data_IF_270170251219
#
_entry.id   IF_270170251219
#
_cell.length_a   1.000
_cell.length_b   1.000
_cell.length_c   1.000
_cell.angle_alpha   90.00
_cell.angle_beta   90.00
_cell.angle_gamma   90.00
#
_symmetry.space_group_name_H-M   'P 1'
#
loop_
_entity.id
_entity.type
_entity.pdbx_description
1 polymer ?
#
# COMPACT_ATOMS: atom_id res chain seq x y z
N UNK A 1 -10.73 36.35 -9.99
CA UNK A 1 -11.65 34.65 -10.28
C UNK A 1 -10.70 33.74 -9.54
N UNK A 2 -9.20 33.58 -9.36
CA UNK A 2 -8.41 32.65 -9.54
C UNK A 2 -8.17 32.27 -7.88
N UNK A 3 -8.77 33.10 -6.82
CA UNK A 3 -8.55 33.12 -5.44
C UNK A 3 -9.45 32.29 -4.61
N UNK A 4 -10.37 32.52 -4.69
CA UNK A 4 -11.54 31.53 -4.55
C UNK A 4 -11.69 30.48 -4.31
N UNK A 5 -10.97 29.80 -5.80
CA UNK A 5 -11.35 28.31 -6.28
C UNK A 5 -9.51 27.85 -5.49
N UNK A 6 -8.13 28.80 -5.49
CA UNK A 6 -7.24 28.30 -4.84
C UNK A 6 -7.41 27.90 -3.49
N UNK A 7 -8.27 28.93 -2.72
CA UNK A 7 -8.28 29.17 -1.01
C UNK A 7 -9.44 27.77 -0.73
N UNK A 8 -10.39 27.45 -1.68
CA UNK A 8 -11.08 26.35 -1.42
C UNK A 8 -10.07 24.53 -1.41
N UNK A 9 -9.21 24.62 -2.54
CA UNK A 9 -8.83 23.48 -3.06
C UNK A 9 -7.27 23.48 -1.88
N UNK A 10 -7.00 24.83 -1.30
CA UNK A 10 -5.62 24.85 -0.59
C UNK A 10 -6.72 24.31 1.31
N UNK A 11 -7.54 24.32 1.39
CA UNK A 11 -8.47 24.18 2.76
C UNK A 11 -8.96 22.64 2.59
N UNK A 12 -8.88 22.08 1.22
CA UNK A 12 -9.55 20.04 1.32
C UNK A 12 -7.78 19.97 1.60
N UNK A 13 -6.95 19.75 0.66
CA UNK A 13 -5.58 19.80 1.15
C UNK A 13 -5.37 19.50 2.87
N UNK A 14 -5.70 20.55 3.57
CA UNK A 14 -5.22 20.98 4.98
C UNK A 14 -6.04 20.05 5.65
N UNK A 15 -7.31 19.96 5.56
CA UNK A 15 -8.08 19.12 5.88
C UNK A 15 -7.86 17.98 5.66
N UNK A 16 -7.36 17.35 4.54
CA UNK A 16 -6.99 15.92 4.54
C UNK A 16 -5.71 15.44 5.19
N UNK A 17 -4.48 16.37 5.14
CA UNK A 17 -3.28 16.27 5.87
C UNK A 17 -3.82 15.88 7.52
N UNK A 18 -4.97 16.83 8.12
CA UNK A 18 -5.39 16.83 9.39
C UNK A 18 -5.76 15.30 9.75
N UNK A 19 -6.48 15.04 8.82
CA UNK A 19 -7.60 13.70 8.76
C UNK A 19 -6.27 12.49 8.90
N UNK A 20 -5.65 12.69 8.12
CA UNK A 20 -4.27 11.25 7.78
C UNK A 20 -3.29 11.58 9.42
N UNK A 21 -3.18 12.74 9.63
CA UNK A 21 -2.88 13.01 11.10
C UNK A 21 -3.26 12.77 12.12
N UNK A 22 -3.95 12.87 12.47
CA UNK A 22 -5.30 12.13 12.95
C UNK A 22 -5.07 10.70 13.21
N UNK A 23 -6.10 10.10 12.09
CA UNK A 23 -6.22 9.13 11.63
C UNK A 23 -4.69 7.94 12.14
N UNK A 24 -3.31 8.53 12.16
CA UNK A 24 -2.31 8.28 12.69
C UNK A 24 -2.02 7.94 14.14
N UNK A 25 -2.19 9.11 14.40
CA UNK A 25 -1.94 8.94 16.18
C UNK A 25 -3.26 8.19 16.83
N UNK A 26 -4.14 7.74 16.28
CA UNK A 26 -5.12 6.74 16.61
C UNK A 26 -4.49 5.18 16.22
N UNK A 27 -3.61 5.21 15.07
CA UNK A 27 -3.74 3.59 14.89
C UNK A 27 -2.24 3.07 15.17
N UNK A 28 -1.05 4.54 15.21
CA UNK A 28 0.49 4.37 15.57
C UNK A 28 0.27 3.48 16.88
N UNK A 29 -0.35 3.41 18.23
CA UNK A 29 -0.22 2.83 18.93
C UNK A 29 -0.60 1.34 19.11
N UNK A 30 -1.12 1.26 17.63
CA UNK A 30 -2.06 -0.34 17.07
C UNK A 30 -0.50 -1.21 16.39
N UNK A 31 0.45 -0.09 16.21
CA UNK A 31 1.28 -0.22 14.86
C UNK A 31 1.03 -0.65 13.31
N UNK A 32 -0.12 0.40 13.34
CA UNK A 32 -0.85 0.33 11.88
C UNK A 32 -0.19 2.29 11.65
N UNK A 33 0.39 2.12 9.86
CA UNK A 33 0.75 3.80 9.98
C UNK A 33 0.06 3.80 8.50
N UNK A 34 -0.37 5.34 8.28
CA UNK A 34 -0.05 5.79 7.23
C UNK A 34 0.18 6.47 6.47
N UNK A 35 0.34 6.70 5.49
CA UNK A 35 1.45 7.23 4.25
C UNK A 35 1.25 7.86 3.33
N UNK A 36 1.22 9.12 2.61
CA UNK A 36 0.73 9.51 1.48
C UNK A 36 1.84 9.52 0.85
N UNK A 37 1.17 8.55 -0.48
CA UNK A 37 2.65 7.89 -1.05
C UNK A 37 2.80 9.31 -2.35
N UNK A 38 1.21 9.96 -2.69
CA UNK A 38 1.15 10.48 -3.79
C UNK A 38 0.14 11.73 -3.82
N UNK A 39 -0.05 12.62 -3.99
CA UNK A 39 -1.41 13.30 -4.39
C UNK A 39 -1.28 14.21 -5.75
N UNK A 40 -2.15 14.24 -6.07
CA UNK A 40 -2.47 14.80 -7.00
C UNK A 40 -4.01 15.92 -7.37
N UNK A 41 -4.37 16.30 -7.70
CA UNK A 41 -5.55 17.61 -7.75
C UNK A 41 -6.80 16.37 -8.05
N UNK A 42 -7.38 15.82 -8.29
CA UNK A 42 -8.08 14.43 -8.09
C UNK A 42 -8.15 13.45 -7.07
N UNK A 43 -7.17 13.31 -6.29
CA UNK A 43 -6.61 11.69 -5.51
C UNK A 43 -5.74 11.94 -4.79
N UNK A 44 -5.26 11.15 -3.90
CA UNK A 44 -3.80 10.83 -2.88
C UNK A 44 -4.31 9.39 -2.65
N UNK A 45 -2.89 8.85 -3.34
CA UNK A 45 -2.69 7.61 -3.33
C UNK A 45 -1.92 7.27 -1.21
N UNK A 46 -2.82 6.68 -0.69
CA UNK A 46 -2.83 6.04 0.35
C UNK A 46 -1.76 5.11 1.01
N UNK A 47 -0.81 4.58 1.58
CA UNK A 47 -0.36 3.16 1.87
C UNK A 47 -0.39 3.25 3.46
N UNK A 48 -1.36 1.91 3.70
CA UNK A 48 -1.22 2.13 5.24
C UNK A 48 -0.47 -0.04 5.14
N UNK A 49 0.41 0.54 6.07
CA UNK A 49 1.33 -0.81 6.44
C UNK A 49 1.31 -0.81 8.46
N UNK A 50 1.58 -2.21 8.13
CA UNK A 50 2.72 -2.21 9.62
C UNK A 50 4.31 -1.87 9.26
N UNK A 51 4.95 -1.47 10.31
CA UNK A 51 6.63 -0.71 9.58
C UNK A 51 7.35 -2.61 10.24
N UNK A 52 6.85 -3.34 10.94
CA UNK A 52 6.97 -4.72 11.87
C UNK A 52 7.19 -5.61 10.51
N UNK A 53 6.70 -5.44 9.66
CA UNK A 53 6.14 -6.36 8.42
C UNK A 53 6.73 -5.51 7.12
N UNK A 54 6.93 -4.14 6.97
CA UNK A 54 7.72 -3.94 5.94
C UNK A 54 9.40 -4.31 6.08
N UNK A 55 9.55 -3.70 6.88
CA UNK A 55 10.76 -4.56 7.80
C UNK A 55 10.93 -5.94 7.49
N UNK A 56 10.59 -6.83 7.37
CA UNK A 56 10.72 -8.05 7.24
C UNK A 56 10.63 -8.18 6.11
N UNK A 57 9.78 -8.15 4.94
CA UNK A 57 9.59 -7.72 3.59
C UNK A 57 11.05 -7.22 3.25
N UNK A 58 11.54 -6.19 3.54
CA UNK A 58 12.38 -5.17 2.74
C UNK A 58 13.85 -5.99 3.31
N UNK A 59 14.00 -6.95 4.60
CA UNK A 59 15.10 -7.56 4.85
C UNK A 59 15.29 -8.94 4.56
N UNK A 60 14.10 -9.10 3.15
CA UNK A 60 14.34 -10.70 2.54
C UNK A 60 14.90 -10.43 1.70
N UNK A 61 16.29 -11.44 1.36
CA UNK A 61 17.12 -10.67 0.41
C UNK A 61 16.45 -11.12 -1.38
N UNK A 62 15.58 -12.02 -1.35
CA UNK A 62 14.74 -11.98 -2.62
C UNK A 62 14.01 -10.77 -3.13
N UNK A 63 13.56 -10.13 -1.53
CA UNK A 63 13.14 -9.12 -2.49
C UNK A 63 13.43 -7.87 -2.56
N UNK A 64 14.80 -7.86 -1.44
CA UNK A 64 15.94 -7.02 -1.75
C UNK A 64 16.51 -7.00 -2.97
N UNK A 65 16.57 -8.22 -3.91
CA UNK A 65 17.12 -8.32 -5.11
C UNK A 65 16.34 -7.70 -6.03
N UNK A 66 15.10 -7.66 -6.02
CA UNK A 66 14.62 -6.89 -6.79
C UNK A 66 14.74 -5.13 -6.83
N UNK A 67 14.09 -5.12 -5.04
CA UNK A 67 14.08 -3.54 -4.64
C UNK A 67 15.38 -2.51 -5.69
N UNK A 68 16.89 -3.63 -4.99
CA UNK A 68 17.90 -3.29 -5.19
C UNK A 68 18.12 -2.66 -6.73
N UNK A 69 17.84 -3.24 -7.96
CA UNK A 69 17.89 -3.54 -9.16
C UNK A 69 16.62 -2.00 -9.89
N UNK A 70 15.97 -1.90 -9.08
CA UNK A 70 15.02 -0.31 -8.47
C UNK A 70 15.62 0.89 -8.45
N UNK A 71 16.95 0.96 -8.05
CA UNK A 71 17.52 2.19 -7.14
C UNK A 71 17.36 2.49 -5.93
N UNK A 72 16.77 1.25 -4.89
CA UNK A 72 16.34 1.27 -3.80
C UNK A 72 18.06 1.02 -2.98
N UNK A 73 18.74 2.02 -2.29
CA UNK A 73 20.04 1.93 -2.09
C UNK A 73 20.08 1.25 -0.51
N UNK A 74 18.88 1.53 0.41
CA UNK A 74 19.08 1.50 1.91
C UNK A 74 17.99 0.48 2.38
N UNK A 75 18.13 -0.88 3.01
CA UNK A 75 17.36 -1.33 3.57
C UNK A 75 16.11 -1.19 4.82
N UNK A 76 15.89 0.29 4.91
CA UNK A 76 15.44 0.88 5.76
C UNK A 76 14.20 1.44 5.18
N UNK A 77 12.67 1.40 6.65
CA UNK A 77 11.83 2.04 5.89
C UNK A 77 11.31 2.51 5.52
N UNK A 78 11.81 3.79 5.81
CA UNK A 78 11.94 5.30 5.68
C UNK A 78 13.05 6.02 4.30
N UNK A 79 13.41 4.76 3.79
CA UNK A 79 14.31 5.27 2.51
C UNK A 79 13.43 3.95 1.49
N UNK A 80 13.24 3.29 1.85
CA UNK A 80 12.10 2.58 0.85
C UNK A 80 10.97 3.19 0.65
N UNK A 81 10.18 3.85 1.62
CA UNK A 81 8.90 4.38 1.39
C UNK A 81 9.75 5.77 0.28
N UNK A 82 10.50 6.95 0.84
CA UNK A 82 11.01 7.82 0.04
C UNK A 82 11.14 7.50 -0.88
N UNK A 83 11.89 6.63 -1.69
CA UNK A 83 12.08 5.96 -3.04
C UNK A 83 11.16 5.47 -3.72
N UNK A 84 9.89 4.90 -3.17
CA UNK A 84 8.80 4.36 -3.41
C UNK A 84 8.22 5.34 -3.94
N UNK A 85 8.16 6.31 -3.30
CA UNK A 85 7.23 8.06 -3.36
C UNK A 85 7.85 8.87 -4.49
N UNK A 86 9.38 8.84 -5.05
CA UNK A 86 10.03 9.58 -5.77
C UNK A 86 9.88 8.60 -7.04
N UNK A 87 9.64 7.43 -7.42
CA UNK A 87 9.82 6.46 -8.26
C UNK A 87 8.17 6.72 -9.06
N UNK A 88 7.01 6.80 -7.77
CA UNK A 88 5.57 6.86 -7.82
C UNK A 88 5.58 8.73 -8.36
N UNK A 89 6.28 9.58 -8.74
CA UNK A 89 6.52 11.04 -9.26
C UNK A 89 6.97 10.97 -10.31
N UNK A 90 8.15 10.35 -10.39
CA UNK A 90 9.05 10.66 -11.89
C UNK A 90 8.76 10.11 -12.61
N UNK A 91 8.11 8.36 -12.51
CA UNK A 91 8.07 7.49 -13.86
C UNK A 91 6.77 7.49 -14.48
N UNK A 92 6.32 7.39 -15.47
CA UNK A 92 5.41 7.27 -16.65
C UNK A 92 4.62 6.20 -16.21
N UNK A 93 5.50 4.70 -15.76
CA UNK A 93 4.35 4.26 -15.21
C UNK A 93 4.30 3.38 -14.02
N UNK A 94 3.41 2.79 -13.14
CA UNK A 94 2.91 2.91 -11.75
C UNK A 94 4.13 1.50 -11.83
N UNK A 95 4.84 2.17 -10.52
CA UNK A 95 6.30 0.83 -9.89
C UNK A 95 5.73 -0.45 -9.65
N UNK A 96 5.77 -1.46 -10.12
CA UNK A 96 5.44 -2.41 -10.73
C UNK A 96 5.65 -3.60 -9.31
N UNK A 97 7.12 -3.18 -8.55
CA UNK A 97 7.69 -3.38 -7.50
C UNK A 97 6.51 -3.04 -6.04
N UNK A 98 5.94 -1.85 -5.96
CA UNK A 98 4.84 -1.94 -5.38
C UNK A 98 4.15 -3.67 -4.23
N UNK A 99 4.14 -4.30 -5.38
CA UNK A 99 3.39 -5.78 -4.87
C UNK A 99 4.12 -6.20 -3.64
N UNK A 100 5.39 -5.72 -3.58
CA UNK A 100 6.34 -5.99 -2.60
C UNK A 100 6.22 -5.72 -1.31
N UNK A 101 5.96 -3.97 -1.37
CA UNK A 101 5.31 -3.49 -0.16
C UNK A 101 3.88 -3.72 0.16
N UNK A 102 3.10 -4.44 -1.08
CA UNK A 102 1.94 -4.92 -0.27
C UNK A 102 1.98 -5.91 0.11
N UNK A 103 3.09 -6.99 0.55
CA UNK A 103 3.14 -8.01 1.22
C UNK A 103 2.42 -9.30 -0.22
N UNK A 104 2.66 -9.00 -1.49
CA UNK A 104 2.45 -10.32 -2.44
C UNK A 104 3.40 -11.24 -2.69
N UNK A 105 3.43 -12.26 -2.85
CA UNK A 105 4.40 -13.67 -3.41
C UNK A 105 5.71 -12.74 -4.28
N UNK A 106 6.59 -13.05 -3.71
CA UNK A 106 7.90 -12.41 -4.50
C UNK A 106 8.24 -13.03 -5.75
N UNK A 107 7.39 -14.53 -6.07
CA UNK A 107 7.69 -15.23 -6.99
C UNK A 107 6.34 -14.70 -7.80
N UNK A 108 5.14 -14.34 -7.72
CA UNK A 108 4.06 -13.97 -8.32
C UNK A 108 4.83 -11.94 -9.27
N UNK A 109 5.19 -11.62 -8.24
CA UNK A 109 5.85 -9.89 -8.40
C UNK A 109 6.65 -10.27 -9.10
N UNK A 110 8.03 -10.73 -9.18
CA UNK A 110 8.95 -11.25 -10.36
C UNK A 110 8.56 -11.51 -11.59
N UNK A 111 7.66 -12.36 -11.64
CA UNK A 111 6.61 -13.06 -12.95
C UNK A 111 6.17 -11.87 -13.66
N UNK A 112 5.43 -10.90 -12.82
CA UNK A 112 4.33 -10.30 -13.28
C UNK A 112 5.48 -8.87 -13.91
N UNK A 113 6.63 -8.86 -13.45
CA UNK A 113 7.81 -7.80 -13.70
C UNK A 113 7.85 -8.46 -14.92
N UNK A 114 8.44 -9.46 -15.14
CA UNK A 114 8.94 -10.31 -16.02
C UNK A 114 7.72 -10.65 -17.55
N UNK A 115 7.06 -10.84 -17.00
CA UNK A 115 5.92 -10.72 -18.38
C UNK A 115 4.69 -9.18 -18.64
N UNK A 116 5.22 -8.16 -17.95
CA UNK A 116 4.37 -6.58 -18.10
C UNK A 116 3.26 -7.33 -17.61
N UNK A 117 2.84 -7.88 -17.03
CA UNK A 117 1.15 -8.44 -16.24
C UNK A 117 0.56 -9.55 -17.41
N UNK A 118 1.12 -9.82 -18.45
CA UNK A 118 0.83 -11.11 -19.12
C UNK A 118 0.78 -12.16 -18.43
N UNK A 119 0.09 -13.09 -19.20
CA UNK A 119 0.19 -14.68 -18.74
C UNK A 119 0.17 -14.94 -17.93
N UNK A 120 -0.60 -14.52 -16.65
CA UNK A 120 -0.90 -14.90 -15.41
C UNK A 120 -2.11 -15.64 -15.59
N UNK A 121 -1.87 -16.71 -14.61
CA UNK A 121 -2.76 -18.56 -14.26
C UNK A 121 -4.05 -17.66 -13.78
N UNK A 122 -3.84 -16.57 -12.60
CA UNK A 122 -5.59 -16.04 -12.41
C UNK A 122 -5.11 -15.07 -11.55
N UNK A 123 -6.19 -14.15 -11.56
CA UNK A 123 -6.31 -12.79 -11.09
C UNK A 123 -7.21 -12.77 -10.28
N UNK A 124 -7.19 -12.21 -9.04
CA UNK A 124 -7.81 -11.21 -7.50
C UNK A 124 -7.03 -10.21 -7.35
N UNK A 125 -6.78 -10.68 -5.71
CA UNK A 125 -6.12 -9.13 -5.24
C UNK A 125 -4.70 -8.63 -6.04
N UNK A 126 -4.10 -9.81 -6.41
CA UNK A 126 -2.75 -9.63 -7.51
C UNK A 126 -2.88 -10.37 -8.59
N UNK A 127 -2.45 -10.50 -9.44
CA UNK A 127 -2.21 -11.48 -10.51
C UNK A 127 -1.25 -13.00 -10.17
N UNK A 128 -1.73 -14.01 -10.25
CA UNK A 128 -0.83 -15.25 -9.96
C UNK A 128 -0.48 -16.11 -10.98
N UNK A 129 1.03 -16.13 -10.71
CA UNK A 129 1.77 -17.08 -11.41
C UNK A 129 2.20 -18.56 -11.06
N UNK A 130 2.06 -18.39 -9.51
CA UNK A 130 2.72 -19.08 -9.31
C UNK A 130 2.07 -20.55 -8.24
N UNK A 131 1.58 -20.45 -7.40
CA UNK A 131 0.56 -21.34 -6.45
C UNK A 131 -0.56 -20.06 -6.38
N UNK A 132 -1.31 -21.20 -7.59
CA UNK A 132 -3.11 -20.73 -7.70
C UNK A 132 -3.84 -20.89 -6.78
N UNK A 133 -3.67 -21.99 -6.38
CA UNK A 133 -4.58 -22.98 -5.15
C UNK A 133 -4.37 -22.06 -3.63
N UNK A 134 -3.14 -21.85 -3.36
CA UNK A 134 -2.60 -20.86 -1.81
C UNK A 134 -3.40 -19.37 -2.28
N UNK A 135 -2.94 -19.06 -3.53
CA UNK A 135 -3.69 -17.41 -3.81
C UNK A 135 -5.18 -17.69 -4.04
N UNK A 136 -5.99 -18.29 -4.22
CA UNK A 136 -7.33 -17.86 -4.60
C UNK A 136 -7.83 -18.39 -2.54
N UNK A 137 -7.45 -19.09 -2.58
CA UNK A 137 -7.83 -19.32 -0.63
C UNK A 137 -7.37 -18.06 0.20
N UNK A 138 -6.44 -17.11 0.03
CA UNK A 138 -5.92 -15.86 0.28
C UNK A 138 -6.62 -15.13 0.03
N UNK A 139 -7.54 -15.13 -1.58
CA UNK A 139 -8.53 -14.10 -1.74
C UNK A 139 -9.84 -14.28 -0.97
N UNK A 140 -10.06 -15.58 -0.83
CA UNK A 140 -11.48 -16.04 -0.27
C UNK A 140 -11.12 -15.46 1.20
N UNK A 141 -10.38 -15.55 1.97
CA UNK A 141 -10.21 -14.87 2.90
C UNK A 141 -10.09 -13.55 3.61
N UNK A 142 -9.42 -12.73 2.44
CA UNK A 142 -9.13 -11.19 2.40
C UNK A 142 -11.21 -10.67 2.22
N UNK A 143 -11.73 -11.46 1.35
CA UNK A 143 -12.94 -11.12 0.55
C UNK A 143 -13.82 -11.47 2.22
N UNK A 144 -13.70 -12.24 3.24
CA UNK A 144 -14.44 -12.78 3.97
C UNK A 144 -14.06 -11.86 5.31
N UNK A 145 -12.59 -11.37 5.42
CA UNK A 145 -12.43 -10.39 6.65
C UNK A 145 -13.23 -8.87 5.89
N UNK A 146 -13.06 -8.55 4.66
CA UNK A 146 -13.68 -7.54 4.00
C UNK A 146 -14.97 -7.42 4.58
N UNK A 147 -15.75 -8.07 4.13
CA UNK A 147 -17.05 -8.12 4.16
C UNK A 147 -17.48 -8.42 5.89
N UNK A 148 -16.72 -8.96 6.66
CA UNK A 148 -17.21 -8.72 8.30
C UNK A 148 -16.25 -7.47 8.92
N UNK A 149 -15.71 -6.53 8.38
CA UNK A 149 -15.00 -5.77 8.65
C UNK A 149 -15.97 -4.27 8.15
N UNK A 150 -16.50 -4.51 6.70
CA UNK A 150 -17.58 -3.51 6.57
C UNK A 150 -18.88 -3.48 7.24
N UNK A 151 -19.34 -4.85 7.58
CA UNK A 151 -20.53 -5.08 8.34
C UNK A 151 -20.51 -4.27 9.79
N UNK A 152 -18.94 -4.60 10.68
CA UNK A 152 -18.82 -4.04 12.04
C UNK A 152 -18.84 -2.86 11.72
N UNK A 153 -18.40 -1.94 10.93
CA UNK A 153 -17.86 -0.57 10.35
C UNK A 153 -19.17 0.15 10.75
N UNK A 154 -19.86 -0.33 9.61
CA UNK A 154 -21.34 0.28 9.44
C UNK A 154 -22.35 -0.04 10.57
N UNK A 155 -22.00 -0.79 11.76
CA UNK A 155 -22.60 -0.96 12.97
C UNK A 155 -22.01 -0.02 13.66
N UNK A 156 -21.06 0.80 13.38
CA UNK A 156 -21.00 2.14 14.53
C UNK A 156 -19.60 1.82 15.09
N UNK A 157 -18.76 0.65 14.85
CA UNK A 157 -17.25 0.60 15.17
C UNK A 157 -16.53 1.40 14.66
N UNK A 158 -15.38 1.57 15.38
CA UNK A 158 -14.56 3.06 15.07
C UNK A 158 -13.24 2.49 13.94
N UNK A 159 -12.73 2.67 13.60
CA UNK A 159 -11.19 2.10 12.77
C UNK A 159 -10.12 1.77 14.01
N UNK A 160 -10.37 2.40 14.73
CA UNK A 160 -9.28 1.92 16.37
C UNK A 160 -9.95 0.90 16.90
N UNK A 161 -11.10 0.47 17.09
CA UNK A 161 -11.90 -0.47 17.44
C UNK A 161 -11.52 -1.74 16.63
N UNK A 162 -11.52 -1.64 15.32
CA UNK A 162 -11.51 -2.94 14.34
C UNK A 162 -10.15 -2.91 14.09
N UNK A 163 -8.52 -2.00 14.60
CA UNK A 163 -7.04 -2.89 14.65
C UNK A 163 -6.97 -3.08 15.51
N UNK A 164 -6.26 -4.17 15.19
CA UNK A 164 -5.88 -5.30 16.40
C UNK A 164 -4.16 -4.77 16.68
N UNK A 165 -3.81 -4.88 17.78
CA UNK A 165 -2.38 -4.96 17.92
C UNK A 165 -1.76 -6.47 17.78
N UNK A 166 -0.63 -6.14 16.45
CA UNK A 166 -0.12 -7.79 16.12
C UNK A 166 1.87 -7.85 16.48
#
# INVERSE_FOLDING_TARGET
RSSAASDVYKRQEDEFDSEIKTANMNLNEKGVYIEVLRKTDMSSLIYVYRPSMLFKAVNNDDVWNILSSYGYIERSIQACINTLKERLMTQPCFPHEIGLFLGYPVEDVKEFIFNKGQNCKCCGVWKVYYNEQESVRTFARFKKCSEVYQKVFIGGRTLNQLTVNI
#
